data_IF_688307290953
#
_entry.id   IF_688307290953
#
_cell.length_a   1.000
_cell.length_b   1.000
_cell.length_c   1.000
_cell.angle_alpha   90.00
_cell.angle_beta   90.00
_cell.angle_gamma   90.00
#
_symmetry.space_group_name_H-M   'P 1'
#
loop_
_entity.id
_entity.type
_entity.pdbx_description
1 polymer ?
#
# COMPACT_ATOMS: atom_id res chain seq x y z
N UNK A 1 2.57 73.81 -11.45
CA UNK A 1 3.31 72.07 -11.32
C UNK A 1 3.70 72.17 -10.20
N UNK A 2 2.92 71.48 -9.33
CA UNK A 2 3.21 71.38 -7.82
C UNK A 2 3.84 70.51 -7.36
N UNK A 3 5.24 70.41 -6.12
CA UNK A 3 5.17 70.28 -4.90
C UNK A 3 5.87 68.36 -5.09
N UNK A 4 7.10 69.10 -5.04
CA UNK A 4 7.93 68.08 -3.77
C UNK A 4 6.81 67.89 -2.53
N UNK A 5 7.38 66.36 -1.65
CA UNK A 5 7.86 66.01 -0.65
C UNK A 5 8.69 65.10 -0.20
N UNK A 6 10.19 64.90 0.22
CA UNK A 6 10.72 63.92 1.09
C UNK A 6 10.02 63.66 2.20
N UNK A 7 9.74 62.40 2.71
CA UNK A 7 10.05 62.31 4.48
C UNK A 7 9.70 60.78 4.84
N UNK A 8 10.38 60.41 5.63
CA UNK A 8 10.52 59.30 6.44
C UNK A 8 9.46 59.08 6.90
N UNK A 9 8.91 57.80 7.92
CA UNK A 9 9.18 57.51 9.04
C UNK A 9 8.82 55.70 9.60
N UNK A 10 9.05 55.05 10.45
CA UNK A 10 8.77 53.70 10.55
C UNK A 10 7.49 53.27 11.56
N UNK A 11 6.70 52.81 11.71
CA UNK A 11 5.98 52.49 12.71
C UNK A 11 5.86 50.75 13.35
N UNK A 12 6.93 50.88 14.41
CA UNK A 12 6.43 49.19 15.01
C UNK A 12 4.79 49.47 16.14
N UNK A 13 4.90 47.97 16.47
CA UNK A 13 4.37 47.86 17.36
C UNK A 13 2.87 47.75 17.84
N UNK A 14 2.28 46.12 18.02
CA UNK A 14 1.50 45.64 18.80
C UNK A 14 -0.24 46.25 19.21
N UNK A 15 -1.14 45.16 19.34
CA UNK A 15 -1.54 45.00 20.79
C UNK A 15 -2.65 43.77 20.82
N UNK A 16 -2.26 42.76 21.71
CA UNK A 16 -2.68 41.66 22.30
C UNK A 16 -3.35 42.11 23.46
N UNK A 17 -4.82 41.74 23.56
CA UNK A 17 -5.12 41.85 25.31
C UNK A 17 -6.23 41.45 25.40
N UNK A 18 -7.02 40.14 25.91
CA UNK A 18 -7.98 39.73 26.42
C UNK A 18 -9.55 40.00 26.40
N UNK A 19 -10.29 38.15 26.75
CA UNK A 19 -11.33 38.91 28.00
C UNK A 19 -12.36 37.90 26.85
N UNK A 20 -13.31 37.38 27.92
CA UNK A 20 -14.06 37.41 29.27
C UNK A 20 -14.33 35.39 29.09
N UNK A 21 -14.26 34.92 30.13
CA UNK A 21 -14.94 33.80 30.29
C UNK A 21 -16.40 33.87 30.60
N UNK A 22 -17.07 33.41 30.41
CA UNK A 22 -18.66 33.03 30.99
C UNK A 22 -18.77 31.33 31.37
N UNK A 23 -18.50 31.07 32.70
CA UNK A 23 -19.05 30.18 33.13
C UNK A 23 -20.76 30.40 33.00
N UNK A 24 -21.37 29.42 32.63
CA UNK A 24 -22.97 29.22 33.14
C UNK A 24 -23.38 27.72 33.43
N UNK A 25 -23.58 27.05 34.31
CA UNK A 25 -23.97 26.62 35.85
C UNK A 25 -24.84 25.53 35.16
N UNK A 26 -25.07 24.10 35.27
CA UNK A 26 -25.48 23.19 35.68
C UNK A 26 -26.87 22.85 34.51
N UNK A 27 -26.66 21.04 33.82
CA UNK A 27 -27.66 20.18 34.50
C UNK A 27 -27.26 19.17 34.20
N UNK A 28 -26.92 18.52 35.52
CA UNK A 28 -27.18 16.91 34.78
C UNK A 28 -27.77 15.74 33.69
N UNK A 29 -27.13 15.68 32.89
CA UNK A 29 -27.95 14.61 32.17
C UNK A 29 -26.95 13.73 32.00
N UNK A 30 -26.68 12.82 32.57
CA UNK A 30 -26.25 11.39 32.61
C UNK A 30 -26.34 10.69 31.12
N UNK A 31 -26.47 11.56 30.04
CA UNK A 31 -26.47 10.72 29.12
C UNK A 31 -25.68 9.29 29.13
N UNK A 32 -25.47 7.93 29.91
CA UNK A 32 -25.17 6.81 29.43
C UNK A 32 -24.77 6.70 27.98
N UNK A 33 -23.46 7.04 27.48
CA UNK A 33 -22.89 6.48 26.35
C UNK A 33 -22.97 5.21 26.74
N UNK A 34 -24.23 3.98 25.49
CA UNK A 34 -24.00 3.28 25.71
C UNK A 34 -22.82 2.79 25.05
N UNK A 35 -21.94 2.48 26.03
CA UNK A 35 -20.86 1.00 25.77
C UNK A 35 -21.50 -0.09 25.38
N UNK A 36 -22.08 0.07 24.06
CA UNK A 36 -22.63 -1.09 22.98
C UNK A 36 -20.97 -1.71 23.28
N UNK A 37 -20.25 -2.19 24.56
CA UNK A 37 -19.30 -3.28 24.11
C UNK A 37 -19.88 -4.29 23.55
N UNK A 38 -19.79 -4.48 22.24
CA UNK A 38 -19.67 -5.37 21.23
C UNK A 38 -18.69 -6.50 21.93
N UNK A 39 -19.40 -7.43 22.87
CA UNK A 39 -19.22 -8.51 23.20
C UNK A 39 -18.40 -9.53 22.44
N UNK A 40 -16.88 -8.93 22.18
CA UNK A 40 -16.16 -10.14 21.37
C UNK A 40 -15.22 -11.05 22.53
N UNK A 41 -16.72 -12.12 22.75
CA UNK A 41 -16.08 -13.54 22.78
C UNK A 41 -14.79 -14.06 22.99
N UNK A 42 -14.46 -13.70 24.33
CA UNK A 42 -12.98 -14.21 24.68
C UNK A 42 -13.11 -15.45 23.77
N UNK A 43 -12.11 -15.25 22.55
CA UNK A 43 -12.01 -16.68 21.99
C UNK A 43 -10.49 -17.25 21.95
N UNK A 44 -10.23 -17.72 22.80
CA UNK A 44 -8.90 -18.34 22.11
C UNK A 44 -9.37 -19.00 21.15
N UNK A 45 -8.69 -18.70 20.41
CA UNK A 45 -8.63 -19.60 19.26
C UNK A 45 -7.50 -20.00 18.60
N UNK A 46 -8.32 -21.45 18.36
CA UNK A 46 -7.04 -22.75 18.30
C UNK A 46 -5.51 -22.02 16.83
N UNK A 47 -4.61 -21.57 17.15
CA UNK A 47 -3.54 -21.44 16.56
C UNK A 47 -2.81 -22.67 15.97
N UNK A 48 -3.28 -22.89 14.67
CA UNK A 48 -2.18 -23.92 14.15
C UNK A 48 -0.84 -23.35 13.53
N UNK A 49 0.45 -23.58 13.80
CA UNK A 49 2.06 -23.49 13.06
C UNK A 49 1.98 -23.98 11.74
N UNK A 50 2.51 -23.12 11.38
CA UNK A 50 2.92 -24.10 9.66
C UNK A 50 4.15 -23.63 9.38
N UNK A 51 5.35 -24.54 8.57
CA UNK A 51 6.26 -24.23 8.25
C UNK A 51 6.42 -22.85 7.42
N UNK A 52 7.15 -22.03 7.70
CA UNK A 52 7.55 -20.75 6.44
C UNK A 52 7.32 -21.58 5.15
N UNK A 53 6.68 -20.90 4.62
CA UNK A 53 6.85 -21.59 2.19
C UNK A 53 8.08 -21.60 1.99
N UNK A 54 8.71 -22.29 1.03
CA UNK A 54 9.57 -22.47 0.30
C UNK A 54 9.44 -21.46 -0.75
N UNK A 55 9.13 -20.09 -0.91
CA UNK A 55 8.54 -19.54 -1.76
C UNK A 55 10.60 -19.29 -3.04
N UNK A 56 10.52 -20.24 -4.41
CA UNK A 56 11.25 -19.67 -4.78
C UNK A 56 10.96 -18.69 -6.09
N UNK A 57 11.38 -17.29 -6.59
CA UNK A 57 10.95 -17.13 -7.09
C UNK A 57 11.65 -18.15 -8.81
N UNK A 58 10.79 -18.36 -9.60
CA UNK A 58 11.40 -18.90 -10.54
C UNK A 58 11.48 -17.62 -11.43
N UNK A 59 12.68 -18.37 -12.46
CA UNK A 59 13.77 -17.19 -12.58
C UNK A 59 12.83 -15.99 -13.80
N UNK A 60 12.55 -15.14 -13.12
CA UNK A 60 11.72 -14.20 -13.44
C UNK A 60 12.13 -13.73 -14.96
N UNK A 61 12.15 -13.87 -16.06
CA UNK A 61 12.44 -13.39 -16.67
C UNK A 61 12.53 -11.74 -16.94
N UNK A 62 13.54 -11.25 -16.54
CA UNK A 62 13.08 -9.51 -16.22
C UNK A 62 12.55 -9.39 -17.71
N UNK A 63 11.64 -8.97 -17.06
CA UNK A 63 10.31 -7.96 -17.88
C UNK A 63 11.21 -6.91 -18.63
N UNK A 64 11.43 -6.75 -20.63
CA UNK A 64 11.49 -5.89 -21.24
C UNK A 64 10.50 -4.93 -20.51
N UNK A 65 11.34 -3.44 -20.57
CA UNK A 65 10.88 -2.08 -20.29
C UNK A 65 9.17 -1.96 -21.07
N UNK A 66 8.42 -1.77 -20.69
CA UNK A 66 6.90 -1.23 -21.02
C UNK A 66 6.34 -2.75 -21.38
N UNK A 67 6.81 -3.46 -20.54
CA UNK A 67 6.29 -4.82 -21.13
C UNK A 67 4.92 -5.25 -21.52
N UNK A 68 4.15 -4.36 -20.34
CA UNK A 68 2.58 -4.13 -20.26
C UNK A 68 2.01 -3.00 -21.55
N UNK A 69 2.37 -2.50 -21.90
CA UNK A 69 2.92 -2.40 -23.40
C UNK A 69 2.87 -3.31 -24.48
N UNK A 70 3.73 -3.81 -24.75
CA UNK A 70 4.55 -4.48 -25.52
C UNK A 70 4.03 -5.69 -25.69
N UNK A 71 3.37 -6.72 -24.39
CA UNK A 71 2.48 -8.01 -24.54
C UNK A 71 0.95 -7.92 -24.04
N UNK A 72 0.63 -6.50 -24.69
CA UNK A 72 -1.02 -6.18 -24.87
C UNK A 72 -1.78 -7.23 -25.79
N UNK A 73 -2.75 -7.50 -25.34
CA UNK A 73 -3.23 -8.33 -26.19
C UNK A 73 -4.26 -7.91 -27.25
N UNK A 74 -5.22 -8.75 -27.40
CA UNK A 74 -5.99 -7.89 -28.47
C UNK A 74 -7.60 -7.24 -27.98
N UNK A 75 -7.29 -6.76 -26.93
CA UNK A 75 -8.59 -6.29 -26.28
C UNK A 75 -7.89 -5.60 -25.59
N UNK A 76 -6.91 -5.40 -25.11
CA UNK A 76 -5.95 -4.28 -24.09
C UNK A 76 -5.14 -3.28 -25.48
N UNK A 77 -4.99 -4.17 -26.60
CA UNK A 77 -4.50 -3.02 -27.50
C UNK A 77 -5.40 -2.31 -28.35
N UNK A 78 -6.64 -2.42 -27.90
CA UNK A 78 -7.81 -1.64 -28.33
C UNK A 78 -8.25 -0.33 -27.27
N UNK A 79 -7.64 -0.71 -25.85
CA UNK A 79 -8.16 -0.21 -24.96
C UNK A 79 -7.35 1.07 -24.62
N UNK A 80 -5.80 0.40 -25.07
CA UNK A 80 -4.90 1.26 -25.29
C UNK A 80 -4.77 2.40 -26.07
N UNK A 81 -5.35 2.42 -27.07
CA UNK A 81 -5.87 2.66 -28.63
C UNK A 81 -7.02 4.48 -28.05
N UNK A 82 -8.16 3.52 -27.25
CA UNK A 82 -9.15 4.63 -27.06
C UNK A 82 -7.80 5.32 -25.71
N UNK A 83 -6.69 4.87 -25.06
CA UNK A 83 -6.51 6.11 -23.82
C UNK A 83 -5.95 6.79 -24.49
N UNK A 84 -4.65 6.23 -26.10
CA UNK A 84 -4.24 7.35 -26.87
C UNK A 84 -5.07 7.96 -27.43
N UNK A 85 -6.41 8.27 -27.72
CA UNK A 85 -7.19 8.58 -28.51
C UNK A 85 -7.62 10.24 -27.08
N UNK A 86 -7.38 9.87 -25.89
CA UNK A 86 -7.81 10.56 -25.24
C UNK A 86 -6.68 11.76 -24.33
N UNK A 87 -5.75 11.48 -24.86
CA UNK A 87 -3.98 11.65 -24.48
C UNK A 87 -3.93 13.23 -24.63
N UNK A 88 -3.50 14.39 -24.11
CA UNK A 88 -3.38 16.15 -23.90
C UNK A 88 -2.41 16.42 -25.10
N UNK A 89 -2.22 15.71 -26.39
CA UNK A 89 -1.39 15.83 -27.27
C UNK A 89 -2.21 15.99 -28.81
N UNK A 90 -1.55 16.44 -29.72
CA UNK A 90 -2.13 16.73 -30.95
C UNK A 90 -3.05 15.64 -31.91
N UNK A 91 -3.55 15.71 -32.19
CA UNK A 91 -4.31 14.23 -33.15
C UNK A 91 -3.48 14.02 -34.02
N UNK A 92 -2.44 14.70 -34.79
CA UNK A 92 -1.34 13.86 -35.67
C UNK A 92 0.01 12.96 -34.48
N UNK A 93 0.22 13.17 -33.73
CA UNK A 93 0.74 12.92 -32.57
C UNK A 93 -0.12 11.21 -32.07
N UNK A 94 -1.54 11.56 -32.39
CA UNK A 94 -2.26 10.37 -31.55
C UNK A 94 -2.03 9.77 -32.57
N UNK A 95 -2.16 9.86 -34.37
CA UNK A 95 -1.68 8.90 -35.10
C UNK A 95 -0.34 8.41 -35.37
N UNK A 96 0.33 9.04 -35.30
CA UNK A 96 2.08 8.72 -35.24
C UNK A 96 1.99 7.54 -33.96
N UNK A 97 1.20 7.81 -33.00
CA UNK A 97 1.58 6.63 -31.43
C UNK A 97 0.92 5.18 -32.12
N UNK A 98 -0.22 5.48 -32.49
CA UNK A 98 -1.15 4.16 -32.65
C UNK A 98 -0.45 3.35 -34.38
N UNK A 99 -0.15 4.48 -35.08
CA UNK A 99 1.17 3.56 -36.05
C UNK A 99 1.93 2.69 -35.52
N UNK A 100 2.78 3.51 -34.84
CA UNK A 100 4.18 2.74 -34.07
C UNK A 100 4.26 1.94 -33.19
N UNK A 101 2.68 1.95 -32.63
CA UNK A 101 2.74 0.58 -31.43
C UNK A 101 2.44 -0.71 -32.15
N UNK A 102 1.32 -0.33 -33.13
CA UNK A 102 0.73 -1.29 -33.75
C UNK A 102 2.03 -1.95 -34.75
N UNK A 103 2.99 -1.32 -35.08
CA UNK A 103 3.96 -1.68 -35.94
C UNK A 103 4.87 -2.68 -34.73
N UNK A 104 5.03 -1.99 -33.98
CA UNK A 104 6.18 -2.86 -33.02
C UNK A 104 5.11 -3.62 -32.17
N UNK A 105 3.96 -4.06 -32.30
CA UNK A 105 3.11 -5.36 -31.95
C UNK A 105 3.74 -6.20 -33.14
N UNK A 106 4.15 -6.55 -34.48
CA UNK A 106 3.89 -6.63 -35.34
C UNK A 106 5.42 -7.73 -35.60
N UNK A 107 6.59 -6.76 -34.56
CA UNK A 107 7.94 -6.81 -34.55
C UNK A 107 8.73 -8.03 -33.50
N UNK A 108 7.70 -7.54 -32.54
CA UNK A 108 8.28 -8.12 -31.04
C UNK A 108 7.96 -9.34 -31.40
N UNK A 109 8.93 -10.15 -30.28
CA UNK A 109 10.32 -9.69 -29.40
C UNK A 109 11.05 -9.83 -30.02
N UNK A 110 11.41 -10.00 -31.28
CA UNK A 110 12.70 -10.58 -31.69
C UNK A 110 13.60 -8.73 -32.07
N UNK A 111 12.36 -7.79 -32.67
CA UNK A 111 13.55 -6.74 -33.56
C UNK A 111 12.62 -5.26 -33.15
N UNK A 112 12.96 -5.11 -31.95
CA UNK A 112 12.77 -3.95 -31.34
C UNK A 112 14.00 -3.13 -31.41
N UNK A 113 14.14 -1.31 -31.73
CA UNK A 113 15.04 -0.55 -31.69
C UNK A 113 15.05 0.38 -30.62
N UNK A 114 16.40 1.21 -31.08
CA UNK A 114 16.09 2.49 -29.84
C UNK A 114 14.92 3.49 -29.89
N UNK A 115 14.57 3.57 -31.41
CA UNK A 115 13.43 4.52 -31.74
C UNK A 115 11.91 3.97 -31.29
N UNK A 116 12.09 2.47 -31.64
CA UNK A 116 10.83 2.20 -30.40
C UNK A 116 10.76 2.35 -29.00
N UNK A 117 11.49 2.26 -28.63
CA UNK A 117 11.87 2.47 -27.12
C UNK A 117 11.38 4.16 -26.68
N UNK A 118 11.91 5.25 -27.02
CA UNK A 118 11.78 6.41 -27.21
C UNK A 118 10.36 6.86 -27.88
N UNK A 119 9.11 6.23 -28.65
CA UNK A 119 7.99 5.94 -28.66
C UNK A 119 7.45 5.11 -28.09
N UNK A 120 7.64 4.31 -27.27
CA UNK A 120 7.11 3.45 -25.82
C UNK A 120 6.97 4.57 -24.67
N UNK A 121 8.37 5.00 -24.84
CA UNK A 121 8.36 6.46 -23.43
C UNK A 121 7.54 7.59 -23.46
N UNK A 122 7.13 7.89 -25.33
CA UNK A 122 6.35 8.84 -25.32
C UNK A 122 4.41 8.23 -24.62
N UNK A 123 4.60 7.47 -25.80
CA UNK A 123 3.61 6.55 -25.18
C UNK A 123 2.69 6.66 -23.51
N UNK A 124 3.63 5.69 -23.04
CA UNK A 124 3.74 5.99 -21.49
C UNK A 124 3.14 6.96 -20.96
N UNK A 125 4.30 7.73 -21.15
CA UNK A 125 4.35 9.32 -20.35
C UNK A 125 2.42 10.27 -20.91
N UNK A 126 2.53 10.50 -21.93
CA UNK A 126 1.02 10.60 -22.49
C UNK A 126 -0.22 9.98 -22.10
N UNK A 127 -0.09 8.21 -21.70
CA UNK A 127 -1.23 7.84 -21.17
C UNK A 127 -1.23 8.05 -19.96
N UNK A 128 -0.50 7.94 -19.14
CA UNK A 128 0.57 8.32 -18.09
C UNK A 128 -0.18 9.91 -17.37
N UNK A 129 -0.02 11.04 -17.89
CA UNK A 129 -0.75 11.82 -17.97
C UNK A 129 -2.22 12.30 -17.68
N UNK A 130 -2.82 11.15 -18.79
CA UNK A 130 -4.11 11.41 -19.11
C UNK A 130 -4.71 10.55 -17.66
N UNK A 131 -3.97 9.13 -17.42
CA UNK A 131 -4.96 8.40 -16.69
C UNK A 131 -4.85 8.38 -15.00
N UNK A 132 -3.24 9.24 -14.68
CA UNK A 132 -3.54 9.46 -13.48
C UNK A 132 -4.29 11.19 -13.35
N UNK A 133 -4.36 11.93 -14.10
CA UNK A 133 -5.32 13.15 -14.02
C UNK A 133 -7.16 12.28 -13.91
N UNK A 134 -6.86 11.41 -14.60
CA UNK A 134 -8.63 10.66 -14.64
C UNK A 134 -9.17 9.55 -13.70
N UNK A 135 -8.18 9.11 -13.26
CA UNK A 135 -8.56 7.91 -12.00
C UNK A 135 -7.33 8.16 -10.71
N UNK A 136 -6.43 8.89 -10.72
CA UNK A 136 -6.02 9.43 -9.49
C UNK A 136 -6.54 9.93 -8.59
N UNK A 137 -5.89 9.83 -7.47
CA UNK A 137 -6.47 10.39 -6.25
C UNK A 137 -5.25 11.36 -5.71
N UNK A 138 -5.96 12.50 -4.95
CA UNK A 138 -5.10 13.87 -4.76
C UNK A 138 -4.73 13.02 -3.89
N UNK A 139 -4.79 12.46 -2.95
CA UNK A 139 -3.59 11.87 -1.94
C UNK A 139 -2.40 10.75 -1.96
N UNK A 140 -1.81 11.08 -2.35
CA UNK A 140 -0.25 10.33 -2.87
C UNK A 140 0.36 9.42 -1.63
N UNK A 141 0.52 8.07 -1.75
CA UNK A 141 1.32 7.58 -0.74
C UNK A 141 1.57 6.01 -1.29
N UNK A 142 2.71 5.07 -1.40
CA UNK A 142 2.09 4.03 -1.64
C UNK A 142 2.81 3.23 -0.60
N UNK A 143 0.84 3.09 0.14
CA UNK A 143 0.62 1.97 1.43
C UNK A 143 -0.95 1.94 0.78
N UNK A 144 -0.87 0.62 2.08
CA UNK A 144 -2.39 0.06 2.19
C UNK A 144 -3.02 1.38 2.99
N UNK A 145 -4.46 1.08 2.94
CA UNK A 145 -5.38 2.52 3.96
C UNK A 145 -4.37 1.68 5.55
N UNK A 146 -4.77 3.11 5.79
CA UNK A 146 -4.50 2.76 7.40
C UNK A 146 -5.41 2.11 7.82
N UNK A 147 -6.15 1.62 7.63
CA UNK A 147 -7.48 1.50 8.25
C UNK A 147 -7.33 -0.03 7.95
N UNK A 148 -7.25 -0.66 7.07
CA UNK A 148 -6.44 -2.13 6.71
C UNK A 148 -5.32 -2.23 7.69
N UNK A 149 -4.04 -1.94 7.48
CA UNK A 149 -3.02 -2.30 8.55
C UNK A 149 -3.50 -2.18 10.08
N UNK A 150 -4.01 -0.87 10.50
CA UNK A 150 -4.49 -1.17 11.78
C UNK A 150 -5.35 -2.59 12.15
N UNK A 151 -6.23 -2.74 11.40
CA UNK A 151 -7.18 -3.64 11.72
C UNK A 151 -6.79 -5.43 11.56
N UNK A 152 -5.69 -5.45 11.02
CA UNK A 152 -4.96 -6.88 10.42
C UNK A 152 -4.16 -7.08 11.84
N UNK A 153 -3.53 -6.04 12.54
CA UNK A 153 -2.56 -6.25 13.41
C UNK A 153 -3.18 -6.55 14.35
N UNK A 154 -4.37 -5.62 14.36
CA UNK A 154 -5.34 -6.26 15.64
C UNK A 154 -6.08 -7.02 15.84
N UNK A 155 -6.70 -7.96 15.12
CA UNK A 155 -6.96 -8.90 14.89
C UNK A 155 -6.08 -10.10 15.17
N UNK A 156 -4.95 -9.72 14.87
CA UNK A 156 -3.67 -10.80 14.85
C UNK A 156 -3.39 -10.91 16.30
N UNK A 157 -2.88 -9.64 17.12
CA UNK A 157 -3.05 -9.91 18.55
C UNK A 157 -4.18 -10.69 19.56
N UNK A 158 -5.62 -10.28 18.81
CA UNK A 158 -6.58 -10.66 19.73
C UNK A 158 -6.57 -12.72 19.38
N UNK A 159 -6.54 -12.95 18.42
CA UNK A 159 -6.27 -14.09 18.00
C UNK A 159 -5.84 -14.79 18.94
N UNK A 160 -4.74 -14.26 19.91
CA UNK A 160 -3.53 -14.81 20.37
C UNK A 160 -4.21 -14.58 21.94
N UNK A 161 -5.19 -13.96 22.13
CA UNK A 161 -6.25 -13.95 23.91
C UNK A 161 -5.39 -12.91 24.36
N UNK A 162 -4.45 -11.71 23.94
CA UNK A 162 -3.89 -10.75 24.50
C UNK A 162 -5.09 -10.04 24.03
N UNK A 163 -4.73 -9.08 25.50
CA UNK A 163 -5.80 -8.14 26.38
C UNK A 163 -6.09 -6.78 25.22
N UNK A 164 -7.33 -6.61 25.11
CA UNK A 164 -8.02 -5.36 24.12
C UNK A 164 -6.67 -4.25 24.29
N UNK A 165 -6.20 -3.52 25.54
CA UNK A 165 -5.25 -2.65 25.21
C UNK A 165 -4.22 -2.75 24.06
N UNK A 166 -3.59 -4.01 24.47
CA UNK A 166 -2.24 -4.19 23.69
C UNK A 166 -2.81 -4.32 22.18
N UNK A 167 -3.84 -5.17 21.57
CA UNK A 167 -4.62 -4.68 20.75
C UNK A 167 -4.32 -3.10 19.98
N UNK A 168 -5.20 -2.66 21.25
CA UNK A 168 -5.59 -1.54 20.30
C UNK A 168 -3.89 -0.66 20.05
N UNK A 169 -2.60 -0.49 21.17
CA UNK A 169 -1.74 -0.36 21.15
C UNK A 169 -0.73 -0.61 20.00
N UNK A 170 -0.76 -1.95 19.26
CA UNK A 170 -0.32 -2.55 18.15
C UNK A 170 -0.92 -1.74 17.08
N UNK A 171 -2.42 -1.77 17.16
CA UNK A 171 -3.50 -1.27 15.78
C UNK A 171 -2.70 0.03 15.46
N UNK A 172 -3.04 1.04 16.97
CA UNK A 172 -2.95 2.52 16.43
C UNK A 172 -1.26 2.79 15.69
N UNK A 173 -0.19 1.70 16.53
CA UNK A 173 1.52 2.52 15.98
C UNK A 173 1.58 1.78 14.10
N UNK A 174 0.65 0.78 14.21
CA UNK A 174 0.49 0.36 12.50
C UNK A 174 0.25 1.06 11.61
N UNK A 175 -0.27 2.34 11.55
CA UNK A 175 -0.76 3.39 11.04
C UNK A 175 0.41 4.47 10.83
N UNK A 176 1.52 4.53 11.97
CA UNK A 176 1.98 5.41 12.01
C UNK A 176 3.62 5.42 10.79
N UNK A 177 3.79 4.40 10.65
CA UNK A 177 5.26 4.55 9.80
C UNK A 177 4.74 4.97 8.16
N UNK A 178 3.56 4.83 7.79
CA UNK A 178 3.43 5.92 6.53
C UNK A 178 3.30 7.22 6.47
N UNK A 179 3.65 8.14 7.80
CA UNK A 179 3.66 9.17 8.26
C UNK A 179 5.10 10.01 8.32
N UNK A 180 6.33 9.07 8.35
CA UNK A 180 7.42 8.96 9.19
C UNK A 180 8.51 10.15 7.76
N UNK A 181 8.46 9.35 6.46
CA UNK A 181 9.14 9.70 5.45
C UNK A 181 8.21 10.49 4.38
N UNK A 182 8.81 10.65 3.24
CA UNK A 182 7.95 11.42 2.10
C UNK A 182 9.45 11.32 0.83
N UNK A 183 8.67 11.01 -0.05
CA UNK A 183 8.86 10.95 -1.65
C UNK A 183 9.73 9.64 -1.54
N UNK A 184 10.59 9.62 -2.42
CA UNK A 184 11.55 8.55 -2.54
C UNK A 184 11.53 7.96 -1.63
N UNK A 185 12.28 8.21 -0.36
CA UNK A 185 12.59 7.87 1.01
C UNK A 185 11.63 6.93 1.67
N UNK A 186 10.06 7.31 1.54
CA UNK A 186 9.00 6.51 1.60
C UNK A 186 8.92 5.67 0.78
N UNK A 187 8.39 5.72 -0.37
CA UNK A 187 8.38 4.48 -1.43
C UNK A 187 9.62 3.71 -1.11
N UNK A 188 10.73 3.74 -1.03
CA UNK A 188 12.27 2.62 -0.28
C UNK A 188 11.73 2.31 0.39
N UNK A 189 11.32 2.60 1.67
CA UNK A 189 11.31 2.67 3.29
C UNK A 189 9.80 1.56 3.06
N UNK A 190 8.80 1.53 2.22
CA UNK A 190 7.51 0.64 2.16
C UNK A 190 7.57 -0.69 1.25
N UNK A 191 8.70 -0.50 0.29
CA UNK A 191 8.92 -1.56 -0.40
C UNK A 191 10.05 -2.40 -0.45
N UNK A 192 9.83 -3.73 -1.05
CA UNK A 192 11.19 -4.89 -1.69
C UNK A 192 10.59 -5.43 -2.55
N UNK A 193 11.86 -5.21 -3.93
CA UNK A 193 11.61 -6.39 -5.01
C UNK A 193 12.33 -7.26 -4.77
N UNK A 194 11.84 -8.28 -4.90
CA UNK A 194 12.94 -9.38 -4.39
C UNK A 194 13.66 -9.97 -5.71
N UNK A 195 12.93 -9.64 -6.61
CA UNK A 195 13.75 -10.08 -8.06
C UNK A 195 15.24 -9.30 -8.03
N UNK A 196 15.48 -8.15 -7.24
CA UNK A 196 16.81 -7.71 -7.50
C UNK A 196 17.06 -7.35 -6.18
N UNK A 197 16.42 -7.57 -5.04
CA UNK A 197 17.12 -7.41 -4.07
C UNK A 197 16.87 -6.57 -3.26
N UNK A 198 16.12 -5.53 -3.57
CA UNK A 198 16.25 -3.68 -3.40
C UNK A 198 14.60 -3.35 -2.48
N UNK A 199 15.21 -2.46 -1.65
CA UNK A 199 14.03 -1.89 -1.24
C UNK A 199 14.15 -2.30 0.70
N UNK A 200 13.93 -1.77 1.44
CA UNK A 200 13.87 -1.53 3.25
C UNK A 200 12.87 -1.81 4.53
N UNK A 201 11.74 -2.34 3.12
CA UNK A 201 10.59 -2.84 4.05
C UNK A 201 10.70 -4.46 5.33
N UNK A 202 11.28 -4.80 4.42
CA UNK A 202 12.10 -6.28 4.83
C UNK A 202 12.82 -5.88 6.33
N UNK A 203 13.94 -5.25 6.29
CA UNK A 203 14.92 -5.04 6.87
C UNK A 203 14.09 -4.09 8.38
N UNK A 204 13.32 -3.23 8.05
CA UNK A 204 12.16 -2.44 9.00
C UNK A 204 11.67 -3.48 9.73
N UNK A 205 11.23 -3.94 8.97
CA UNK A 205 10.21 -5.08 9.64
C UNK A 205 10.98 -5.89 10.67
N UNK A 206 11.91 -6.28 10.44
CA UNK A 206 12.75 -6.85 11.42
C UNK A 206 13.31 -6.13 12.70
N UNK A 207 14.11 -5.22 12.11
CA UNK A 207 14.72 -4.19 13.20
C UNK A 207 13.61 -3.76 14.32
N UNK A 208 11.79 -3.39 14.02
CA UNK A 208 10.89 -3.40 15.07
C UNK A 208 10.46 -4.65 15.81
N UNK A 209 10.50 -5.67 15.10
CA UNK A 209 10.30 -6.88 16.18
C UNK A 209 11.02 -7.51 16.94
N UNK A 210 12.20 -7.34 16.16
CA UNK A 210 13.37 -7.06 17.79
C UNK A 210 13.60 -6.46 18.80
N UNK A 211 13.40 -5.20 18.32
CA UNK A 211 12.98 -4.37 19.62
C UNK A 211 11.70 -4.78 20.04
N UNK A 212 10.57 -4.88 19.61
CA UNK A 212 9.25 -5.26 20.06
C UNK A 212 9.54 -6.91 20.85
N UNK A 213 10.57 -7.54 20.32
CA UNK A 213 10.90 -9.05 21.36
C UNK A 213 11.71 -8.62 22.61
N UNK A 214 12.67 -7.91 22.48
CA UNK A 214 13.67 -7.24 23.35
C UNK A 214 12.85 -6.28 24.41
N UNK A 215 11.55 -5.70 23.86
CA UNK A 215 11.01 -4.73 25.25
C UNK A 215 9.65 -5.86 26.01
N UNK A 216 9.32 -6.91 25.19
CA UNK A 216 9.06 -8.12 25.74
C UNK A 216 9.28 -8.34 26.72
N UNK A 217 10.54 -8.97 26.51
CA UNK A 217 11.11 -9.98 27.69
C UNK A 217 11.75 -8.82 29.01
N UNK A 218 11.60 -7.67 28.39
CA UNK A 218 12.19 -6.56 29.63
C UNK A 218 10.62 -6.46 30.35
N UNK A 219 9.79 -7.23 29.93
CA UNK A 219 8.21 -6.58 30.69
C UNK A 219 7.72 -5.08 30.07
N UNK A 220 8.31 -4.62 29.30
CA UNK A 220 7.68 -3.32 28.75
C UNK A 220 6.39 -3.06 27.50
N UNK A 221 5.83 -3.91 27.74
CA UNK A 221 4.64 -4.30 26.95
C UNK A 221 4.11 -3.32 26.31
N UNK A 222 3.40 -2.16 26.48
CA UNK A 222 3.17 -1.00 26.05
C UNK A 222 4.36 -1.17 24.63
N UNK A 223 5.56 -0.81 24.99
CA UNK A 223 6.91 -0.82 24.10
C UNK A 223 6.53 -1.67 22.71
N UNK A 224 6.22 -2.96 23.82
CA UNK A 224 6.60 -4.06 22.60
C UNK A 224 5.37 -4.42 21.60
N UNK A 225 4.37 -4.15 22.37
CA UNK A 225 2.96 -3.54 21.37
C UNK A 225 3.16 -2.41 20.48
N UNK A 226 3.55 -1.20 20.68
CA UNK A 226 4.21 -0.20 19.81
C UNK A 226 4.87 -0.72 18.57
N UNK A 227 6.15 -1.40 18.79
CA UNK A 227 6.97 -2.25 17.69
C UNK A 227 6.58 -2.66 16.96
N UNK A 228 5.41 -4.39 17.80
CA UNK A 228 5.18 -4.77 17.14
C UNK A 228 4.49 -4.50 15.67
N UNK A 229 3.42 -3.09 16.36
CA UNK A 229 2.90 -2.32 15.03
C UNK A 229 3.32 -1.74 13.88
N UNK A 230 4.48 -1.40 14.22
CA UNK A 230 5.61 -1.21 13.35
C UNK A 230 6.12 -2.14 12.43
N UNK A 231 6.46 -3.00 13.14
CA UNK A 231 6.69 -4.26 12.23
C UNK A 231 5.96 -4.98 11.27
N UNK A 232 4.38 -4.98 11.93
CA UNK A 232 3.33 -5.64 10.97
C UNK A 232 2.93 -4.88 9.72
N UNK A 233 3.27 -3.62 10.25
CA UNK A 233 2.89 -2.39 9.00
C UNK A 233 3.89 -3.03 7.53
N UNK A 234 5.33 -3.23 8.06
CA UNK A 234 6.24 -3.34 6.90
C UNK A 234 6.18 -5.05 6.25
N UNK A 235 5.54 -5.40 7.01
CA UNK A 235 4.96 -7.08 7.03
C UNK A 235 3.69 -7.12 5.58
N UNK A 236 3.01 -6.24 6.26
CA UNK A 236 1.92 -6.23 5.76
C UNK A 236 1.73 -5.39 4.19
N UNK A 237 2.75 -4.49 4.27
CA UNK A 237 2.99 -3.83 3.06
C UNK A 237 3.67 -4.91 2.01
N UNK A 238 4.63 -5.78 2.44
CA UNK A 238 4.85 -7.31 1.70
C UNK A 238 3.87 -8.13 0.94
N UNK A 239 2.93 -8.27 1.96
CA UNK A 239 1.37 -8.51 1.03
C UNK A 239 1.00 -8.04 -0.17
N UNK A 240 1.56 -6.63 -0.14
CA UNK A 240 0.40 -5.75 -1.18
C UNK A 240 1.43 -5.98 -2.73
N UNK A 241 1.06 -6.91 -3.79
CA UNK A 241 1.77 -6.71 -4.70
C UNK A 241 2.55 -5.98 -5.21
N UNK A 242 1.55 -4.36 -5.13
CA UNK A 242 2.49 -3.30 -5.96
C UNK A 242 3.59 -2.84 -4.61
N UNK A 243 3.72 -2.80 -3.85
CA UNK A 243 4.79 -2.83 -3.11
C UNK A 243 6.45 -3.77 -3.29
N UNK A 244 5.89 -4.68 -4.16
CA UNK A 244 7.31 -5.49 -4.87
C UNK A 244 7.93 -5.76 -6.32
N UNK A 245 7.61 -4.74 -6.37
CA UNK A 245 7.81 -4.82 -8.47
C UNK A 245 7.64 -3.24 -8.98
N UNK A 246 7.69 -3.33 -10.12
CA UNK A 246 7.25 -2.16 -11.15
C UNK A 246 7.48 -0.39 -10.70
N UNK A 247 8.79 -0.37 -10.00
CA UNK A 247 8.64 0.82 -9.52
C UNK A 247 9.16 2.00 -10.37
N UNK A 248 9.25 2.26 -11.89
CA UNK A 248 9.15 2.76 -12.44
C UNK A 248 7.77 3.00 -13.18
N UNK A 249 7.47 1.89 -13.69
CA UNK A 249 5.74 2.10 -13.98
C UNK A 249 4.74 2.29 -13.07
N UNK A 250 5.01 2.41 -12.03
CA UNK A 250 4.32 2.85 -11.07
C UNK A 250 4.59 4.08 -10.55
N UNK A 251 5.55 4.81 -10.50
CA UNK A 251 5.87 6.18 -10.85
C UNK A 251 5.49 6.72 -11.96
N UNK A 252 5.34 6.51 -12.87
CA UNK A 252 4.75 6.87 -14.26
C UNK A 252 3.19 6.91 -14.14
N UNK A 253 2.65 5.79 -13.43
CA UNK A 253 1.08 5.12 -13.27
C UNK A 253 0.77 5.13 -11.78
N UNK A 254 0.86 6.17 -11.00
CA UNK A 254 0.73 6.04 -9.84
C UNK A 254 -0.69 5.99 -9.14
N UNK A 255 -1.73 6.16 -10.03
CA UNK A 255 -3.44 5.49 -10.00
C UNK A 255 -3.52 3.78 -9.97
N UNK A 256 -2.87 3.46 -10.74
CA UNK A 256 -2.60 2.45 -10.38
C UNK A 256 -2.63 1.26 -8.94
N UNK A 257 -1.50 1.73 -8.33
CA UNK A 257 -1.52 1.19 -7.34
C UNK A 257 -2.41 2.00 -6.33
N UNK A 258 -3.02 3.01 -6.20
CA UNK A 258 -3.99 3.68 -5.04
C UNK A 258 -5.15 3.47 -5.87
N UNK A 259 -5.64 2.52 -6.95
CA UNK A 259 -7.32 2.63 -7.33
C UNK A 259 -6.93 1.07 -6.65
N UNK A 260 -5.47 0.17 -6.84
CA UNK A 260 -6.28 -1.29 -6.13
C UNK A 260 -6.19 -1.37 -4.63
N UNK A 261 -5.43 -0.18 -3.86
CA UNK A 261 -5.59 0.10 -2.65
C UNK A 261 -7.15 0.48 -2.12
N UNK A 262 -7.34 1.60 -2.83
CA UNK A 262 -8.98 2.37 -2.49
C UNK A 262 -10.06 0.91 -2.64
N UNK A 263 -9.86 -0.02 -3.93
CA UNK A 263 -10.26 -1.09 -4.09
C UNK A 263 -10.49 -2.27 -2.98
N UNK A 264 -9.18 -2.47 -2.15
CA UNK A 264 -9.58 -3.27 -1.28
C UNK A 264 -9.84 -2.85 -0.13
N UNK A 265 -9.80 -1.46 0.30
CA UNK A 265 -10.20 -1.09 1.17
C UNK A 265 -11.70 -0.55 1.35
N UNK A 266 -12.58 -0.09 0.22
CA UNK A 266 -13.63 -0.12 -0.08
C UNK A 266 -14.33 -1.77 -0.18
N UNK A 267 -13.61 -2.99 -0.06
CA UNK A 267 -14.29 -4.32 0.08
C UNK A 267 -13.93 -4.36 1.33
N UNK A 268 -13.33 -4.01 2.52
CA UNK A 268 -12.70 -4.56 3.58
C UNK A 268 -13.65 -4.85 4.36
N UNK A 269 -14.59 -4.25 4.98
CA UNK A 269 -15.84 -4.36 5.67
C UNK A 269 -17.35 -4.50 4.72
N UNK A 270 -17.27 -4.59 3.66
CA UNK A 270 -18.23 -4.81 2.83
C UNK A 270 -17.71 -5.18 1.57
N UNK A 271 -18.96 -5.84 0.24
CA UNK A 271 -18.62 -6.33 -0.96
C UNK A 271 -18.25 -7.95 -0.59
N UNK A 272 -16.75 -7.62 -0.73
CA UNK A 272 -16.51 -9.51 -0.84
C UNK A 272 -15.67 -9.51 0.75
N UNK A 273 -16.13 -8.60 2.01
CA UNK A 273 -15.31 -8.48 3.06
C UNK A 273 -14.53 -9.13 3.33
N UNK A 274 -12.93 -8.64 2.61
CA UNK A 274 -11.95 -9.25 2.56
C UNK A 274 -11.05 -9.23 4.24
N UNK A 275 -11.75 -8.76 5.23
CA UNK A 275 -11.72 -8.56 6.95
C UNK A 275 -12.00 -10.02 7.48
N UNK A 276 -12.73 -10.41 6.99
CA UNK A 276 -12.87 -12.07 6.93
C UNK A 276 -12.36 -13.02 6.51
N UNK A 277 -11.13 -12.83 5.98
CA UNK A 277 -9.56 -13.74 5.40
C UNK A 277 -9.40 -13.35 6.44
N UNK A 278 -9.02 -12.00 7.37
CA UNK A 278 -7.65 -11.92 8.26
C UNK A 278 -8.50 -12.91 9.78
N UNK A 279 -9.77 -12.36 9.59
CA UNK A 279 -10.60 -13.04 10.80
C UNK A 279 -10.78 -14.99 10.66
N UNK A 280 -10.68 -14.91 9.60
CA UNK A 280 -11.13 -16.87 9.28
C UNK A 280 -9.64 -17.76 8.93
N UNK A 281 -8.78 -16.77 9.35
CA UNK A 281 -7.05 -17.29 9.17
C UNK A 281 -6.53 -17.83 10.73
N UNK A 282 -6.65 -19.01 10.71
CA UNK A 282 -6.31 -19.57 12.22
C UNK A 282 -5.04 -20.73 11.94
N UNK A 283 -4.25 -20.58 11.30
CA UNK A 283 -2.65 -21.15 11.15
C UNK A 283 -2.16 -19.62 10.53
N UNK A 284 -1.11 -19.95 11.54
CA UNK A 284 0.47 -18.83 11.49
C UNK A 284 1.85 -19.64 11.10
N UNK A 285 2.38 -18.82 10.29
CA UNK A 285 3.82 -19.42 10.14
C UNK A 285 5.16 -18.93 11.29
N UNK A 286 5.39 -19.94 11.33
CA UNK A 286 6.91 -20.18 12.54
C UNK A 286 7.81 -19.45 12.33
N UNK A 287 8.27 -17.86 12.55
CA UNK A 287 9.09 -17.24 11.79
C UNK A 287 10.18 -17.34 13.26
N UNK A 288 11.15 -17.40 12.73
CA UNK A 288 12.70 -17.87 13.18
C UNK A 288 13.83 -16.20 12.67
N UNK A 289 13.44 -15.93 11.67
CA UNK A 289 13.99 -14.67 10.64
C UNK A 289 13.24 -14.07 10.35
N UNK A 290 12.87 -12.83 10.92
CA UNK A 290 11.95 -12.13 10.37
C UNK A 290 11.78 -11.16 9.03
N UNK A 291 13.41 -10.99 8.88
CA UNK A 291 14.29 -10.21 7.25
C UNK A 291 13.33 -11.23 6.30
N UNK A 292 14.13 -12.40 6.78
CA UNK A 292 14.09 -13.86 5.47
C UNK A 292 12.24 -13.55 5.65
N UNK A 293 11.10 -13.89 6.88
CA UNK A 293 9.88 -13.92 6.57
C UNK A 293 9.14 -12.84 6.15
N UNK A 294 9.82 -11.86 5.85
CA UNK A 294 9.04 -10.39 5.27
C UNK A 294 9.62 -10.84 3.98
N UNK A 295 10.80 -11.33 3.26
CA UNK A 295 11.33 -11.40 1.74
C UNK A 295 10.28 -12.36 1.09
N UNK A 296 10.47 -13.52 2.03
CA UNK A 296 9.53 -14.92 1.40
C UNK A 296 7.79 -13.99 1.44
N UNK A 297 7.47 -13.29 1.82
CA UNK A 297 6.23 -12.95 2.01
C UNK A 297 6.09 -11.72 0.24
N UNK A 298 6.93 -11.21 0.90
CA UNK A 298 7.15 -10.41 -1.10
C UNK A 298 7.47 -11.01 -2.14
N UNK A 299 8.06 -11.99 -1.63
CA UNK A 299 8.15 -12.83 -3.13
C UNK A 299 6.89 -13.50 -3.36
N UNK A 300 5.94 -13.86 -2.49
CA UNK A 300 4.75 -14.63 -2.73
C UNK A 300 3.63 -13.56 -3.43
N UNK A 301 4.40 -12.17 -2.75
CA UNK A 301 3.06 -11.57 -3.47
C UNK A 301 3.70 -10.92 -4.83
N UNK A 302 4.62 -10.62 -5.15
CA UNK A 302 5.67 -10.65 -6.46
C UNK A 302 5.27 -11.19 -7.48
N UNK A 303 5.37 -12.84 -6.93
CA UNK A 303 4.58 -13.35 -7.85
C UNK A 303 3.42 -13.44 -9.03
N UNK A 304 2.88 -12.68 -8.26
CA UNK A 304 1.34 -11.72 -8.66
C UNK A 304 0.95 -10.69 -9.14
N UNK A 305 2.47 -10.12 -9.33
CA UNK A 305 2.33 -8.38 -9.39
C UNK A 305 1.50 -8.17 -11.15
N UNK A 306 2.59 -8.94 -12.12
CA UNK A 306 1.94 -8.38 -13.45
C UNK A 306 0.95 -8.95 -13.62
N UNK A 307 0.05 -9.78 -12.94
CA UNK A 307 -1.26 -10.33 -13.52
C UNK A 307 -2.00 -9.29 -12.71
N UNK A 308 -2.33 -8.63 -11.53
CA UNK A 308 -2.36 -7.57 -10.95
C UNK A 308 -2.38 -5.72 -11.52
N UNK A 309 -0.97 -5.57 -11.81
CA UNK A 309 -0.92 -4.31 -12.65
C UNK A 309 -1.84 -4.66 -13.76
N UNK A 310 -1.69 -5.36 -14.61
CA UNK A 310 -2.46 -5.44 -15.98
C UNK A 310 -3.52 -5.47 -15.70
N UNK A 311 -4.34 -5.74 -15.00
CA UNK A 311 -5.99 -6.05 -14.99
C UNK A 311 -6.25 -4.74 -14.66
N UNK A 312 -5.45 -3.93 -13.35
CA UNK A 312 -5.49 -2.62 -12.74
C UNK A 312 -5.75 -1.52 -13.84
N UNK A 313 -4.36 -1.61 -14.76
CA UNK A 313 -3.83 -0.54 -15.74
C UNK A 313 -5.01 -0.37 -17.04
N UNK A 314 -5.43 -1.73 -17.42
CA UNK A 314 -6.42 -2.07 -18.56
C UNK A 314 -7.70 -1.88 -18.48
N UNK A 315 -7.92 -2.19 -17.37
CA UNK A 315 -9.41 -2.29 -16.65
C UNK A 315 -9.66 -1.28 -15.70
N UNK A 316 -9.13 0.12 -15.58
CA UNK A 316 -9.63 0.64 -14.22
C UNK A 316 -10.87 0.91 -13.61
N UNK A 317 -11.73 0.56 -14.47
CA UNK A 317 -13.06 0.64 -13.49
C UNK A 317 -14.32 -0.66 -14.04
N UNK A 318 -13.54 -1.37 -14.14
CA UNK A 318 -14.08 -2.97 -13.76
C UNK A 318 -12.91 -4.09 -13.03
N UNK A 319 -11.92 -3.43 -12.68
CA UNK A 319 -10.31 -4.75 -12.69
C UNK A 319 -11.50 -5.39 -11.10
N UNK A 320 -11.94 -4.75 -10.31
CA UNK A 320 -12.21 -5.47 -9.04
C UNK A 320 -13.47 -6.11 -8.94
N UNK A 321 -14.02 -6.44 -10.41
CA UNK A 321 -15.05 -7.29 -10.63
C UNK A 321 -14.24 -8.62 -11.27
N UNK A 322 -13.25 -8.46 -11.25
CA UNK A 322 -12.13 -9.78 -11.75
C UNK A 322 -11.93 -10.88 -11.50
N UNK A 323 -12.10 -11.96 -11.62
CA UNK A 323 -12.24 -13.13 -10.49
C UNK A 323 -10.25 -13.32 -10.36
N UNK A 324 -9.39 -12.79 -11.05
CA UNK A 324 -8.00 -13.28 -11.34
C UNK A 324 -7.89 -11.93 -9.41
N UNK A 325 -8.19 -10.93 -10.29
CA UNK A 325 -7.86 -9.83 -8.86
C UNK A 325 -8.79 -10.41 -7.54
N UNK A 326 -9.90 -10.44 -7.68
CA UNK A 326 -10.44 -11.07 -6.30
C UNK A 326 -9.64 -12.41 -6.35
N UNK A 327 -9.14 -13.07 -6.39
CA UNK A 327 -7.85 -14.51 -6.19
C UNK A 327 -6.67 -13.78 -5.39
N UNK A 328 -6.13 -13.09 -6.05
CA UNK A 328 -5.49 -13.03 -5.88
C UNK A 328 -4.97 -11.57 -4.52
N UNK A 329 -6.23 -10.78 -4.43
CA UNK A 329 -6.45 -10.62 -3.07
C UNK A 329 -6.83 -11.16 -1.74
N UNK A 330 -7.72 -12.12 -2.15
CA UNK A 330 -7.82 -13.08 -1.33
C UNK A 330 -6.33 -13.63 -0.95
N UNK A 331 -5.56 -14.73 -1.77
CA UNK A 331 -4.20 -15.04 -1.43
C UNK A 331 -3.16 -14.32 -0.68
N UNK A 332 -2.93 -13.29 -1.28
CA UNK A 332 -1.92 -12.49 -0.41
C UNK A 332 -2.61 -11.77 0.55
N UNK A 333 -3.51 -11.13 1.32
CA UNK A 333 -4.36 -11.20 2.28
C UNK A 333 -4.32 -12.32 3.39
N UNK A 334 -4.60 -13.74 2.80
CA UNK A 334 -4.29 -14.32 3.31
C UNK A 334 -2.87 -15.40 3.81
N UNK A 335 -1.98 -14.62 3.19
CA UNK A 335 -0.60 -15.12 3.95
C UNK A 335 -0.34 -13.97 4.64
N UNK A 336 -0.87 -12.95 4.63
CA UNK A 336 -0.09 -11.71 5.38
C UNK A 336 -0.87 -11.85 6.62
N UNK A 337 -2.27 -12.56 6.80
CA UNK A 337 -3.07 -12.94 7.94
C UNK A 337 -2.07 -14.19 8.63
N UNK A 338 -1.67 -14.65 7.79
CA UNK A 338 -0.25 -15.51 8.61
C UNK A 338 0.87 -15.38 9.45
N UNK A 339 1.74 -14.38 7.96
CA UNK A 339 2.65 -13.33 9.38
C UNK A 339 2.82 -12.90 10.42
N UNK A 340 1.71 -12.03 9.95
CA UNK A 340 0.91 -11.07 11.38
C UNK A 340 0.84 -11.69 12.68
N UNK A 341 0.45 -13.40 12.61
CA UNK A 341 -0.07 -14.12 13.40
C UNK A 341 1.36 -14.44 13.96
N UNK A 342 2.27 -14.78 12.86
CA UNK A 342 3.72 -15.33 13.51
C UNK A 342 4.71 -14.23 14.26
N UNK A 343 4.27 -12.67 13.88
CA UNK A 343 5.19 -11.72 14.31
C UNK A 343 4.56 -11.61 15.88
N UNK A 344 3.57 -11.64 16.39
CA UNK A 344 2.75 -11.98 17.53
C UNK A 344 3.15 -12.94 18.66
N UNK A 345 3.04 -14.20 17.84
CA UNK A 345 4.21 -15.44 18.22
C UNK A 345 5.57 -14.97 18.36
N UNK A 346 6.26 -14.57 17.71
CA UNK A 346 7.89 -13.97 17.63
C UNK A 346 8.08 -13.57 18.81
N UNK A 347 7.58 -12.63 18.58
CA UNK A 347 8.02 -11.47 20.62
C UNK A 347 7.29 -12.01 21.67
N UNK A 348 7.01 -13.06 21.61
CA UNK A 348 6.67 -13.91 23.07
C UNK A 348 7.19 -15.07 23.18
N UNK A 349 8.27 -15.57 22.29
CA UNK A 349 8.62 -16.76 21.85
C UNK A 349 10.15 -17.29 22.63
#
# INVERSE_FOLDING_TARGET
>A
MNNTTIKTTSMLLAILIFSVAFISSVNAGVNAVNNDSEIVKDYQVNLTPEPEPIVVLSSTTQKDPYWYLLEADKQEQKILFDYIDNCYVTSVEKEEMKKAIKDIWKRYPSQLTEDDYEILGKIEKSTAEYLNDKYGYDEIGVKWSGDDHEDMIYRAVRKWGIDTTYANIAKNAAAEPDSWDSGFWQSYNHYYDPSIGFGYAAMNCEDFIDDAATYYDNAQLTNAYTNLGYSSHYMSDLGNPMHTGHSNEQYSNQWVHTSYEAYVNNNWNSGYEYSNIIDDTTTYYVITDPEQAAENLATYSHARLDDLYDEVYYHPTTFGSDSDVITITDEVLHQTAKYNLGLVKYIRS
#
